data_IF_049634142043
#
_entry.id   IF_049634142043
#
_cell.length_a   1.000
_cell.length_b   1.000
_cell.length_c   1.000
_cell.angle_alpha   90.00
_cell.angle_beta   90.00
_cell.angle_gamma   90.00
#
_symmetry.space_group_name_H-M   'P 1'
#
loop_
_entity.id
_entity.type
_entity.pdbx_description
1 polymer ?
#
# COMPACT_ATOMS: atom_id res chain seq x y z
N UNK A 1 -15.35 15.67 -28.33
CA UNK A 1 -13.98 15.31 -27.18
C UNK A 1 -14.52 14.53 -25.98
N UNK A 2 -14.43 13.34 -25.66
CA UNK A 2 -15.46 12.89 -24.94
C UNK A 2 -14.66 12.21 -23.81
N UNK A 3 -15.18 12.29 -22.26
CA UNK A 3 -14.71 11.75 -20.94
C UNK A 3 -13.85 11.67 -20.22
N UNK A 4 -13.01 12.73 -20.13
CA UNK A 4 -12.39 13.32 -19.27
C UNK A 4 -13.02 13.78 -17.67
N UNK A 5 -14.18 14.25 -17.78
CA UNK A 5 -15.33 14.06 -16.22
C UNK A 5 -15.50 13.02 -15.55
N UNK A 6 -15.17 11.45 -16.06
CA UNK A 6 -15.60 10.45 -15.28
C UNK A 6 -14.47 9.94 -14.64
N UNK A 7 -13.15 10.05 -14.69
CA UNK A 7 -12.05 9.92 -14.12
C UNK A 7 -11.52 10.99 -12.72
N UNK A 8 -11.26 10.17 -11.89
CA UNK A 8 -10.76 11.41 -10.04
C UNK A 8 -9.06 10.89 -10.40
N UNK A 9 -9.06 11.89 -9.69
CA UNK A 9 -7.09 11.60 -9.56
C UNK A 9 -6.72 10.84 -8.80
N UNK A 10 -7.72 10.27 -7.88
CA UNK A 10 -7.33 8.59 -7.01
C UNK A 10 -7.68 7.35 -8.13
N UNK A 11 -8.55 7.39 -9.03
CA UNK A 11 -8.65 6.36 -9.85
C UNK A 11 -7.35 6.41 -10.72
N UNK A 12 -6.91 7.57 -10.97
CA UNK A 12 -6.19 7.61 -12.08
C UNK A 12 -4.43 7.07 -11.76
N UNK A 13 -4.21 7.81 -10.51
CA UNK A 13 -3.37 6.93 -9.62
C UNK A 13 -3.27 5.60 -9.06
N UNK A 14 -4.34 5.01 -8.92
CA UNK A 14 -4.41 3.50 -8.52
C UNK A 14 -4.30 2.78 -9.98
N UNK A 15 -5.00 3.42 -11.07
CA UNK A 15 -4.63 2.22 -12.57
C UNK A 15 -3.18 2.73 -12.61
N UNK A 16 -2.61 3.87 -12.81
CA UNK A 16 -1.31 4.29 -13.51
C UNK A 16 0.15 2.99 -12.01
N UNK A 17 -0.65 3.00 -11.00
CA UNK A 17 0.08 2.21 -10.51
C UNK A 17 -0.31 0.41 -10.90
N UNK A 18 -1.27 0.29 -11.05
CA UNK A 18 -1.46 -1.21 -10.90
C UNK A 18 -0.64 -1.76 -12.70
N UNK A 19 -0.62 -0.67 -13.87
CA UNK A 19 -0.30 -0.80 -15.00
C UNK A 19 1.25 -0.96 -14.70
N UNK A 20 2.20 -0.16 -13.62
CA UNK A 20 3.41 -0.12 -13.17
C UNK A 20 3.58 -2.12 -12.64
N UNK A 21 2.50 -1.95 -12.09
CA UNK A 21 2.58 -3.44 -11.57
C UNK A 21 2.80 -4.94 -12.13
N UNK A 22 1.65 -4.26 -13.34
CA UNK A 22 1.66 -5.40 -14.56
C UNK A 22 2.82 -5.16 -15.56
N UNK A 23 3.30 -3.92 -15.95
CA UNK A 23 4.59 -3.98 -16.52
C UNK A 23 5.60 -4.92 -15.74
N UNK A 24 5.75 -4.26 -14.58
CA UNK A 24 6.95 -5.03 -13.65
C UNK A 24 6.58 -6.92 -13.54
N UNK A 25 5.74 -7.30 -13.65
CA UNK A 25 5.36 -8.58 -13.23
C UNK A 25 5.86 -9.06 -14.77
N UNK A 26 5.29 -8.56 -16.29
CA UNK A 26 5.56 -9.23 -17.48
C UNK A 26 7.04 -8.94 -17.92
N UNK A 27 7.81 -7.52 -17.01
CA UNK A 27 9.17 -8.04 -17.41
C UNK A 27 10.17 -8.82 -16.25
N UNK A 28 9.64 -9.23 -15.40
CA UNK A 28 10.08 -9.77 -14.18
C UNK A 28 9.65 -11.67 -14.40
N UNK A 29 9.03 -12.21 -14.97
CA UNK A 29 8.05 -12.97 -15.57
C UNK A 29 9.01 -14.39 -14.94
N UNK A 30 10.54 -14.59 -15.46
CA UNK A 30 11.13 -15.51 -15.40
C UNK A 30 11.58 -15.50 -14.04
N UNK A 31 11.49 -14.69 -13.20
CA UNK A 31 11.99 -14.96 -11.72
C UNK A 31 10.50 -14.88 -10.72
N UNK A 32 9.39 -15.03 -11.16
CA UNK A 32 8.46 -15.36 -10.39
C UNK A 32 7.92 -16.69 -11.07
N UNK A 33 7.51 -17.77 -9.57
CA UNK A 33 6.91 -18.81 -9.60
C UNK A 33 5.40 -18.81 -10.00
N UNK A 34 4.78 -17.42 -10.14
CA UNK A 34 3.13 -17.59 -10.46
C UNK A 34 2.59 -16.36 -11.24
N UNK A 35 4.05 -16.27 -12.29
CA UNK A 35 3.39 -14.52 -12.88
C UNK A 35 1.98 -14.31 -13.60
N UNK A 36 1.61 -15.70 -13.90
CA UNK A 36 0.31 -15.77 -14.56
C UNK A 36 -1.01 -15.14 -13.78
N UNK A 37 -0.81 -15.84 -12.08
CA UNK A 37 -1.72 -15.72 -11.15
C UNK A 37 -1.36 -14.03 -10.99
N UNK A 38 -0.29 -13.45 -10.63
CA UNK A 38 0.27 -11.95 -10.40
C UNK A 38 -0.58 -11.01 -11.64
N UNK A 39 -0.43 -11.38 -13.45
CA UNK A 39 -0.87 -10.81 -14.15
C UNK A 39 -2.23 -10.56 -14.26
N UNK A 40 -2.93 -11.91 -13.56
CA UNK A 40 -4.60 -12.00 -13.54
C UNK A 40 -5.09 -10.77 -12.85
N UNK A 41 -4.38 -11.00 -11.32
CA UNK A 41 -4.37 -10.61 -10.50
C UNK A 41 -4.59 -8.80 -10.67
N UNK A 42 -3.81 -8.42 -11.32
CA UNK A 42 -3.83 -6.99 -11.40
C UNK A 42 -4.40 -6.69 -12.46
N UNK A 43 -4.45 -7.36 -13.78
CA UNK A 43 -5.80 -7.00 -14.38
C UNK A 43 -6.81 -7.06 -14.32
N UNK A 44 -7.68 -8.11 -13.65
CA UNK A 44 -8.61 -7.80 -12.82
C UNK A 44 -9.04 -6.59 -12.22
N UNK A 45 -7.83 -6.16 -11.20
CA UNK A 45 -8.07 -5.06 -10.38
C UNK A 45 -7.84 -3.48 -11.42
N UNK A 46 -6.84 -3.69 -12.43
CA UNK A 46 -7.47 -2.74 -13.48
C UNK A 46 -8.73 -2.20 -14.31
N UNK A 47 -9.31 -3.50 -14.33
CA UNK A 47 -10.74 -3.59 -15.40
C UNK A 47 -11.38 -3.15 -14.36
N UNK A 48 -11.72 -3.47 -13.01
CA UNK A 48 -12.23 -3.12 -11.81
C UNK A 48 -12.87 -1.40 -12.14
N UNK A 49 -11.52 -1.26 -11.44
CA UNK A 49 -10.87 0.09 -11.37
C UNK A 49 -11.38 0.90 -12.74
N UNK A 50 -11.33 0.78 -13.71
CA UNK A 50 -11.66 1.18 -14.44
C UNK A 50 -13.08 1.25 -15.27
N UNK A 51 -13.71 0.24 -14.70
CA UNK A 51 -15.47 -0.37 -14.77
C UNK A 51 -16.23 0.80 -13.89
N UNK A 52 -15.59 0.78 -12.46
CA UNK A 52 -15.88 1.71 -11.37
C UNK A 52 -16.00 3.49 -11.93
N UNK A 53 -14.90 3.73 -12.41
CA UNK A 53 -14.36 5.21 -12.74
C UNK A 53 -15.35 5.58 -14.29
N UNK A 54 -16.00 4.63 -15.23
CA UNK A 54 -16.40 4.95 -16.40
C UNK A 54 -18.13 4.82 -15.96
N UNK A 55 -18.14 3.52 -14.62
CA UNK A 55 -19.11 3.77 -14.02
C UNK A 55 -20.20 4.76 -13.49
N UNK A 56 -19.35 5.60 -13.27
CA UNK A 56 -19.57 7.00 -12.22
C UNK A 56 -20.41 7.74 -13.40
N UNK A 57 -20.32 7.84 -14.36
CA UNK A 57 -21.03 8.44 -15.21
C UNK A 57 -21.88 8.13 -16.08
N UNK A 58 -22.70 6.78 -15.42
CA UNK A 58 -23.37 5.59 -15.85
C UNK A 58 -24.14 5.85 -15.15
N UNK A 59 -24.16 6.14 -13.59
CA UNK A 59 -25.54 5.92 -12.67
C UNK A 59 -25.12 5.14 -11.34
N UNK A 60 -23.44 4.93 -11.48
CA UNK A 60 -23.24 4.13 -10.29
C UNK A 60 -23.35 4.60 -8.85
N UNK A 61 -23.52 4.04 -7.76
CA UNK A 61 -23.58 4.66 -6.31
C UNK A 61 -22.38 5.30 -6.75
N UNK A 62 -22.71 6.60 -5.58
CA UNK A 62 -21.45 7.95 -5.35
C UNK A 62 -20.22 7.41 -4.30
N UNK A 63 -21.09 6.46 -3.55
CA UNK A 63 -20.29 5.97 -2.57
C UNK A 63 -19.75 4.79 -3.08
N UNK A 64 -19.88 3.96 -3.79
CA UNK A 64 -18.95 2.66 -4.00
C UNK A 64 -17.75 3.72 -5.05
N UNK A 65 -18.03 4.58 -6.07
CA UNK A 65 -17.44 4.78 -6.91
C UNK A 65 -16.22 5.93 -5.75
N UNK A 66 -16.62 5.90 -5.16
CA UNK A 66 -15.68 7.41 -3.93
C UNK A 66 -15.05 6.39 -3.54
N UNK A 67 -15.06 5.23 -2.86
CA UNK A 67 -14.66 4.34 -2.47
C UNK A 67 -13.85 3.59 -2.51
N UNK A 68 -14.45 2.98 -3.40
CA UNK A 68 -13.91 1.77 -4.54
C UNK A 68 -11.82 1.88 -4.92
N UNK A 69 -11.19 2.93 -4.92
CA UNK A 69 -9.96 2.84 -5.33
C UNK A 69 -8.88 2.77 -4.26
N UNK A 70 -9.61 2.60 -2.66
CA UNK A 70 -8.87 1.58 -2.01
C UNK A 70 -9.11 0.16 -2.08
N UNK A 71 -9.84 -0.68 -2.58
CA UNK A 71 -10.08 -1.80 -2.77
C UNK A 71 -8.80 -2.46 -3.47
N UNK A 72 -8.54 -1.65 -4.23
CA UNK A 72 -6.83 -2.40 -5.33
C UNK A 72 -6.09 -2.49 -4.29
N UNK A 73 -5.75 -1.64 -3.16
CA UNK A 73 -4.56 -1.49 -2.35
C UNK A 73 -4.86 -3.05 -1.27
N UNK A 74 -5.81 -3.28 -1.20
CA UNK A 74 -6.13 -4.62 -0.42
C UNK A 74 -5.30 -5.99 -1.63
N UNK A 75 -5.85 -5.72 -2.66
CA UNK A 75 -5.42 -6.68 -3.35
C UNK A 75 -3.97 -6.67 -3.55
N UNK A 76 -3.25 -5.31 -4.00
CA UNK A 76 -1.92 -5.46 -3.94
C UNK A 76 -1.21 -5.84 -2.48
N UNK A 77 -1.67 -6.11 -1.44
CA UNK A 77 -1.23 -6.37 -0.30
C UNK A 77 -1.23 -7.72 -0.15
N UNK A 78 -2.36 -8.34 -0.50
CA UNK A 78 -2.58 -9.93 -0.47
C UNK A 78 -1.67 -10.65 -1.55
N UNK A 79 -0.96 -9.97 -2.48
CA UNK A 79 -0.30 -10.67 -3.44
C UNK A 79 1.32 -10.29 -2.89
N UNK A 80 1.49 -9.53 -1.91
CA UNK A 80 3.28 -9.33 -1.90
C UNK A 80 4.34 -10.16 -1.42
N UNK A 81 3.84 -11.48 -1.09
CA UNK A 81 4.29 -12.54 -1.03
C UNK A 81 5.58 -13.43 -2.37
N UNK A 82 5.55 -12.73 -3.77
CA UNK A 82 6.15 -12.54 -4.56
C UNK A 82 7.42 -12.02 -4.53
N UNK A 83 7.25 -10.81 -3.48
CA UNK A 83 8.94 -9.53 -3.25
C UNK A 83 10.10 -10.19 -3.62
N UNK A 84 10.21 -11.24 -2.08
CA UNK A 84 11.25 -12.37 -2.08
C UNK A 84 11.79 -12.47 -3.21
N UNK A 85 11.05 -13.29 -4.52
CA UNK A 85 11.19 -13.84 -5.54
C UNK A 85 12.02 -12.33 -6.69
N UNK A 86 11.40 -11.59 -6.54
CA UNK A 86 11.96 -10.55 -7.11
C UNK A 86 13.67 -10.06 -6.79
N UNK A 87 13.72 -9.44 -5.45
CA UNK A 87 14.64 -9.18 -4.84
C UNK A 87 15.23 -9.89 -3.59
N UNK A 88 16.17 -10.96 -4.29
CA UNK A 88 16.35 -12.01 -3.20
C UNK A 88 17.20 -11.75 -1.92
N UNK A 89 18.03 -10.49 -1.95
CA UNK A 89 19.12 -10.34 -1.17
C UNK A 89 18.48 -9.61 -0.19
N UNK A 90 18.92 -10.27 1.06
CA UNK A 90 18.85 -9.94 2.55
C UNK A 90 19.06 -8.45 2.19
N UNK A 91 18.78 -7.20 2.68
CA UNK A 91 18.67 -6.21 3.39
C UNK A 91 19.07 -5.67 4.73
N UNK A 92 18.61 -6.50 5.59
CA UNK A 92 18.91 -6.38 6.73
C UNK A 92 20.13 -6.25 7.30
N UNK A 93 21.46 -6.79 6.95
CA UNK A 93 22.11 -6.05 7.70
C UNK A 93 22.56 -4.37 7.34
N UNK A 94 22.14 -4.05 5.56
CA UNK A 94 22.62 -2.68 5.34
C UNK A 94 21.82 -1.98 6.34
N UNK A 95 20.03 -2.06 6.31
CA UNK A 95 19.86 -1.46 7.00
C UNK A 95 19.83 -1.49 8.59
N UNK A 96 20.63 -2.37 9.33
CA UNK A 96 21.08 -2.34 10.53
C UNK A 96 22.59 -1.51 10.63
N UNK A 97 23.09 -1.77 10.16
CA UNK A 97 24.66 -0.68 9.39
C UNK A 97 24.14 0.89 9.52
N UNK A 98 22.59 1.13 8.86
CA UNK A 98 22.62 2.52 8.61
C UNK A 98 22.03 3.10 10.00
N UNK A 99 21.21 2.16 10.75
CA UNK A 99 20.09 2.17 12.17
C UNK A 99 21.30 3.02 13.04
N UNK A 100 22.47 1.68 13.40
CA UNK A 100 23.95 2.40 13.95
C UNK A 100 24.74 3.93 13.63
N UNK A 101 24.00 4.03 12.19
CA UNK A 101 25.13 4.92 11.43
C UNK A 101 24.57 6.43 12.04
N UNK A 102 22.85 5.89 12.24
CA UNK A 102 22.23 7.44 12.19
C UNK A 102 22.18 7.02 14.01
N UNK A 103 21.82 6.15 15.06
CA UNK A 103 21.52 6.36 16.14
C UNK A 103 22.65 5.85 17.29
N UNK A 104 23.31 5.31 16.73
CA UNK A 104 24.95 4.86 17.52
C UNK A 104 24.88 4.04 17.68
N UNK A 105 23.35 3.08 17.65
CA UNK A 105 23.17 1.68 19.21
C UNK A 105 22.46 1.01 17.20
N UNK A 106 22.08 -0.14 18.29
CA UNK A 106 20.56 -0.49 17.53
C UNK A 106 19.41 -0.59 18.36
N UNK A 107 18.55 0.28 17.55
CA UNK A 107 17.30 1.24 17.82
C UNK A 107 16.35 -0.03 18.78
N UNK A 108 16.20 -0.87 17.73
CA UNK A 108 15.42 -2.40 18.39
C UNK A 108 15.64 -2.52 19.82
N UNK A 109 16.92 -3.09 20.20
CA UNK A 109 17.30 -3.58 21.41
C UNK A 109 17.13 -2.42 22.19
N UNK A 110 17.92 -1.05 21.84
CA UNK A 110 17.78 -0.05 22.90
C UNK A 110 16.79 0.19 23.38
N UNK A 111 15.40 0.42 22.50
CA UNK A 111 13.79 0.14 22.71
C UNK A 111 13.89 -0.74 24.05
N UNK A 112 13.85 -2.27 24.05
CA UNK A 112 13.55 -2.89 24.32
C UNK A 112 13.63 -2.80 26.23
N UNK A 113 14.66 -2.00 26.52
CA UNK A 113 14.70 -1.64 27.83
C UNK A 113 13.34 -0.61 28.15
N UNK A 114 12.70 0.23 27.76
CA UNK A 114 11.40 0.73 28.27
C UNK A 114 10.25 -0.05 27.71
N UNK A 115 10.44 -1.17 27.13
CA UNK A 115 9.16 -2.38 27.12
C UNK A 115 8.74 -2.53 28.58
N UNK A 116 7.25 -2.35 28.50
CA UNK A 116 6.81 -2.63 29.83
C UNK A 116 4.93 -2.93 29.57
N UNK A 117 4.40 -3.47 30.55
CA UNK A 117 2.78 -4.10 29.33
C UNK A 117 1.89 -3.09 29.16
N UNK A 118 1.73 -2.22 30.18
CA UNK A 118 1.19 -1.10 29.75
C UNK A 118 1.80 0.06 28.51
N UNK A 119 2.95 0.08 28.00
CA UNK A 119 3.71 0.94 27.24
C UNK A 119 2.82 0.05 26.13
N UNK A 120 3.43 -1.08 25.86
CA UNK A 120 2.90 -2.16 24.64
C UNK A 120 1.59 -2.09 24.57
N UNK A 121 0.17 -1.89 25.08
CA UNK A 121 -1.02 -1.54 25.06
C UNK A 121 -0.93 -0.39 24.31
N UNK A 122 -0.51 0.83 25.08
CA UNK A 122 -0.86 1.89 24.48
C UNK A 122 -0.25 2.22 22.97
N UNK A 123 0.80 1.22 22.68
CA UNK A 123 1.36 1.39 21.02
C UNK A 123 0.91 0.50 20.69
N UNK A 124 0.09 -0.62 21.33
CA UNK A 124 -0.77 -1.00 20.47
C UNK A 124 -2.48 -0.52 19.91
N UNK A 125 -2.76 0.19 21.15
CA UNK A 125 -3.66 1.11 20.55
C UNK A 125 -3.41 2.14 20.01
N UNK A 126 -2.50 3.15 19.87
CA UNK A 126 -1.64 3.96 18.93
C UNK A 126 -1.72 3.34 17.29
N UNK A 127 -1.28 2.08 17.20
CA UNK A 127 -0.91 1.32 15.83
C UNK A 127 -2.59 0.96 15.53
N UNK A 128 -3.23 0.40 16.46
CA UNK A 128 -5.11 0.10 16.30
C UNK A 128 -5.28 1.70 15.20
N UNK A 129 -5.25 2.70 15.74
CA UNK A 129 -5.77 3.95 15.62
C UNK A 129 -4.67 4.40 14.36
N UNK A 130 -4.23 4.08 14.09
CA UNK A 130 -3.13 4.58 12.46
C UNK A 130 -4.11 3.48 11.59
N UNK A 131 -5.00 2.42 12.00
CA UNK A 131 -5.41 1.40 10.64
C UNK A 131 -7.19 2.08 10.71
N UNK A 132 -7.49 2.79 11.52
CA UNK A 132 -8.95 3.00 11.89
C UNK A 132 -8.87 4.30 11.50
N UNK A 133 -8.50 5.61 11.55
CA UNK A 133 -8.08 7.24 11.95
C UNK A 133 -8.56 7.49 10.07
N UNK A 134 -7.73 6.80 8.90
CA UNK A 134 -7.88 7.08 7.54
C UNK A 134 -9.74 6.83 7.44
N UNK A 135 -10.30 5.95 7.52
CA UNK A 135 -11.81 5.49 7.29
C UNK A 135 -12.39 6.74 8.00
N UNK A 136 -12.31 6.79 9.88
CA UNK A 136 -12.83 7.97 10.02
C UNK A 136 -13.35 8.94 9.57
N UNK A 137 -11.55 9.44 9.04
CA UNK A 137 -11.28 11.15 8.04
C UNK A 137 -12.14 10.46 6.94
N UNK A 138 -11.80 10.18 5.74
CA UNK A 138 -12.74 9.98 4.60
C UNK A 138 -14.50 9.97 4.74
N UNK A 139 -14.50 8.76 6.10
CA UNK A 139 -16.14 8.74 6.38
C UNK A 139 -16.69 10.22 6.66
N UNK A 140 -15.81 10.92 7.55
CA UNK A 140 -16.79 12.13 8.27
C UNK A 140 -16.80 13.11 6.78
N UNK A 141 -15.96 12.86 5.95
CA UNK A 141 -15.37 14.58 4.66
C UNK A 141 -16.50 13.80 4.03
N UNK A 142 -16.69 12.79 3.57
CA UNK A 142 -17.87 12.43 2.61
C UNK A 142 -19.64 12.71 3.27
N UNK A 143 -19.68 12.07 4.42
CA UNK A 143 -20.98 12.31 4.94
C UNK A 143 -21.18 13.91 5.19
N UNK A 144 -20.13 14.76 5.26
CA UNK A 144 -19.81 16.32 5.38
C UNK A 144 -19.76 16.96 3.86
N UNK A 145 -19.84 16.19 2.88
CA UNK A 145 -19.94 16.70 1.44
C UNK A 145 -18.86 17.26 1.05
N UNK A 146 -17.54 17.22 2.51
CA UNK A 146 -16.27 18.04 1.90
C UNK A 146 -15.55 17.37 0.16
N UNK A 147 -16.33 17.43 -0.78
CA UNK A 147 -15.57 16.42 -1.88
C UNK A 147 -13.69 16.78 -2.08
N UNK A 148 -13.41 18.10 -2.15
CA UNK A 148 -12.30 18.78 -2.00
C UNK A 148 -11.16 18.03 -1.29
N UNK A 149 -11.56 17.98 0.02
CA UNK A 149 -10.70 17.53 1.11
C UNK A 149 -10.83 16.15 1.17
N UNK A 150 -11.91 15.61 0.84
CA UNK A 150 -12.57 13.93 0.51
C UNK A 150 -11.06 13.52 -0.01
N UNK A 151 -11.54 14.40 -1.80
CA UNK A 151 -10.44 13.48 -2.67
C UNK A 151 -8.99 13.86 -2.63
N UNK A 152 -8.36 14.88 -1.90
CA UNK A 152 -7.14 15.40 -1.40
C UNK A 152 -6.50 13.95 -0.31
N UNK A 153 -7.62 13.84 0.48
CA UNK A 153 -7.03 12.88 1.64
C UNK A 153 -7.06 11.16 1.20
N UNK A 154 -7.91 11.07 0.24
CA UNK A 154 -8.18 9.88 -0.76
C UNK A 154 -6.86 9.63 -1.50
N UNK A 155 -6.79 10.43 -2.22
CA UNK A 155 -5.20 10.55 -3.04
C UNK A 155 -3.66 10.46 -2.26
N UNK A 156 -3.62 11.44 -0.96
CA UNK A 156 -2.44 11.32 0.07
C UNK A 156 -3.02 9.91 0.49
N UNK A 157 -3.65 9.29 0.77
CA UNK A 157 -4.07 7.56 1.33
C UNK A 157 -3.03 6.71 0.46
N UNK A 158 -4.25 6.45 -0.72
CA UNK A 158 -3.77 6.03 -1.61
C UNK A 158 -1.98 5.68 -2.03
N UNK A 159 -1.37 6.94 -2.58
CA UNK A 159 0.13 7.66 -2.87
C UNK A 159 0.87 7.29 -1.03
N UNK A 160 0.67 6.88 -0.35
CA UNK A 160 1.32 6.72 0.99
C UNK A 160 1.67 5.11 0.81
N UNK A 161 0.52 4.75 0.99
CA UNK A 161 0.24 2.79 0.51
C UNK A 161 0.83 2.44 -1.02
N UNK A 162 0.97 3.14 -1.95
CA UNK A 162 1.77 2.91 -2.92
C UNK A 162 3.30 2.93 -3.04
N UNK A 163 3.82 3.88 -2.05
CA UNK A 163 4.96 4.81 -1.78
C UNK A 163 5.32 3.50 -0.95
N UNK A 164 5.22 2.95 0.06
CA UNK A 164 5.14 2.26 1.30
C UNK A 164 5.22 0.52 0.61
N UNK A 165 4.63 0.39 -0.71
CA UNK A 165 4.84 -1.10 -1.57
C UNK A 165 5.89 -1.02 -2.18
N UNK A 166 6.11 0.22 -2.98
CA UNK A 166 7.15 0.40 -3.71
C UNK A 166 8.37 0.27 -3.01
N UNK A 167 8.47 0.93 -1.61
CA UNK A 167 9.52 1.01 -1.10
C UNK A 167 10.05 -0.29 -0.58
N UNK A 168 9.11 -1.44 0.02
CA UNK A 168 9.27 -2.26 0.26
C UNK A 168 9.47 -3.41 -0.62
N UNK A 169 9.51 -3.31 -2.24
CA UNK A 169 9.95 -4.13 -3.64
C UNK A 169 11.58 -3.60 -3.20
N UNK A 170 11.94 -2.35 -3.28
CA UNK A 170 13.26 -2.01 -3.51
C UNK A 170 14.33 -2.19 -2.57
N UNK A 171 13.71 -2.59 -1.34
CA UNK A 171 14.35 -2.32 -0.18
C UNK A 171 13.53 -3.97 0.66
N UNK A 172 13.80 -5.18 0.47
CA UNK A 172 12.56 -5.83 1.03
C UNK A 172 13.67 -6.39 2.23
N UNK A 173 12.55 -6.14 3.64
CA UNK A 173 13.19 -5.59 4.63
C UNK A 173 12.58 -7.68 5.85
N UNK A 174 13.26 -8.42 6.04
CA UNK A 174 12.22 -9.52 6.74
C UNK A 174 11.99 -9.26 8.32
N UNK A 175 12.55 -8.10 8.75
CA UNK A 175 12.72 -7.93 9.86
C UNK A 175 13.79 -8.39 11.04
N UNK A 176 13.95 -8.23 12.68
CA UNK A 176 14.50 -8.44 12.99
C UNK A 176 14.18 -9.64 14.03
N UNK A 177 12.53 -10.36 14.04
CA UNK A 177 12.09 -11.49 14.34
C UNK A 177 12.69 -12.80 13.66
N UNK A 178 13.40 -12.89 12.83
CA UNK A 178 14.10 -14.03 12.20
C UNK A 178 15.61 -14.03 12.32
N UNK A 179 15.96 -14.70 13.31
CA UNK A 179 17.42 -14.68 13.28
C UNK A 179 18.06 -15.12 12.14
N UNK A 180 19.39 -14.35 11.84
CA UNK A 180 20.20 -14.96 11.10
C UNK A 180 20.70 -16.30 11.04
N UNK A 181 19.75 -17.63 9.93
CA UNK A 181 20.74 -18.30 10.68
C UNK A 181 22.08 -18.34 9.92
N UNK A 182 22.85 -18.11 10.90
CA UNK A 182 24.58 -18.70 11.13
C UNK A 182 24.49 -20.21 10.76
#
# INVERSE_FOLDING_TARGET
MPAMGAWKAADLLTAAYLLGLVALVFLSRDRLKHPARLLVTYLVLLALQAAIAVGRGLGLSPFIAAFFPIAPVLGIYASLGFIPELNPRDRDPALRRLDRAVFGVDPSVWMDRYARPWITEAMQLAYLAYYVLPFVLLGTLYRRREEQAFDRSLVALLLSHYLAVTGYMLVPALGPRFPLAG
#
